data_IF_411226247057
#
_entry.id   IF_411226247057
#
_cell.length_a   1.000
_cell.length_b   1.000
_cell.length_c   1.000
_cell.angle_alpha   90.00
_cell.angle_beta   90.00
_cell.angle_gamma   90.00
#
_symmetry.space_group_name_H-M   'P 1'
#
loop_
_entity.id
_entity.type
_entity.pdbx_description
1 polymer ?
#
# COMPACT_ATOMS: atom_id res chain seq x y z
N UNK A 1 -20.92 -17.79 0.98
CA UNK A 1 -19.88 -17.47 0.12
C UNK A 1 -18.47 -18.39 1.03
N UNK A 2 -18.36 -19.15 0.97
CA UNK A 2 -16.75 -19.63 1.90
C UNK A 2 -15.65 -18.34 1.69
N UNK A 3 -15.06 -18.27 2.67
CA UNK A 3 -14.31 -17.09 2.88
C UNK A 3 -12.79 -17.79 1.97
N UNK A 4 -12.45 -16.71 0.99
CA UNK A 4 -10.93 -17.48 0.77
C UNK A 4 -9.97 -18.02 1.84
N UNK A 5 -9.54 -19.33 1.93
CA UNK A 5 -8.51 -19.64 3.08
C UNK A 5 -7.48 -18.33 2.60
N UNK A 6 -6.86 -18.09 3.61
CA UNK A 6 -5.91 -16.84 3.85
C UNK A 6 -4.10 -17.92 3.64
N UNK A 7 -3.99 -18.60 2.53
CA UNK A 7 -2.58 -19.23 2.43
C UNK A 7 -1.85 -18.86 3.37
N UNK A 8 -0.98 -19.98 3.61
CA UNK A 8 0.13 -19.49 4.47
C UNK A 8 1.17 -19.11 3.80
N UNK A 9 1.27 -18.04 4.29
CA UNK A 9 2.35 -16.96 3.79
C UNK A 9 3.65 -17.41 3.84
N UNK A 10 3.93 -18.96 4.17
CA UNK A 10 5.17 -19.94 4.03
C UNK A 10 6.12 -19.85 2.78
N UNK A 11 5.66 -19.14 1.97
CA UNK A 11 5.85 -18.98 0.44
C UNK A 11 7.09 -18.08 -0.41
N UNK A 12 6.91 -16.61 0.62
CA UNK A 12 7.00 -15.11 -0.09
C UNK A 12 6.16 -14.89 -1.08
N UNK A 13 4.68 -15.05 -1.10
CA UNK A 13 3.81 -15.04 -2.34
C UNK A 13 3.49 -13.51 -1.73
N UNK A 14 3.45 -12.64 -3.19
CA UNK A 14 3.13 -11.52 -3.23
C UNK A 14 1.22 -11.15 -3.33
N UNK A 15 1.14 -10.37 -2.53
CA UNK A 15 -0.56 -10.06 -2.32
C UNK A 15 -1.27 -8.68 -2.81
N UNK A 16 -2.49 -8.53 -2.79
CA UNK A 16 -2.93 -7.29 -3.53
C UNK A 16 -3.67 -7.28 -1.80
N UNK A 17 -3.32 -6.23 -1.19
CA UNK A 17 -4.15 -6.12 -0.13
C UNK A 17 -4.65 -4.76 0.14
N UNK A 18 -6.38 -4.90 0.42
CA UNK A 18 -7.24 -3.25 0.75
C UNK A 18 -7.70 -3.65 2.00
N UNK A 19 -8.21 -2.40 2.26
CA UNK A 19 -8.88 -2.11 3.46
C UNK A 19 -9.75 -1.37 3.28
N UNK A 20 -11.43 -0.99 4.01
CA UNK A 20 -11.57 0.40 4.25
C UNK A 20 -12.11 0.98 5.21
N UNK A 21 -11.82 2.33 5.93
CA UNK A 21 -12.33 2.79 6.86
C UNK A 21 -14.20 2.53 7.34
N UNK A 22 -14.11 2.21 8.37
CA UNK A 22 -15.33 2.00 8.87
C UNK A 22 -16.38 3.22 8.39
N UNK A 23 -17.80 2.55 8.16
CA UNK A 23 -18.90 3.01 7.20
C UNK A 23 -18.38 3.85 5.89
N UNK A 24 -17.53 3.76 5.30
CA UNK A 24 -16.58 4.46 4.72
C UNK A 24 -16.63 5.95 5.29
N UNK A 25 -16.48 6.11 5.72
CA UNK A 25 -16.08 7.79 6.46
C UNK A 25 -14.80 8.07 5.92
N UNK A 26 -14.78 9.60 5.28
CA UNK A 26 -13.04 9.95 4.81
C UNK A 26 -11.95 10.18 5.72
N UNK A 27 -12.28 9.58 6.52
CA UNK A 27 -10.87 9.87 8.16
C UNK A 27 -9.72 9.65 7.60
N UNK A 28 -9.26 9.65 6.46
CA UNK A 28 -8.19 9.70 6.13
C UNK A 28 -7.37 11.60 5.17
N UNK A 29 -9.05 11.75 5.74
CA UNK A 29 -8.90 12.89 4.39
C UNK A 29 -7.70 14.08 4.25
N UNK A 30 -7.67 14.27 5.84
CA UNK A 30 -6.14 15.13 6.37
C UNK A 30 -4.82 14.46 5.56
N UNK A 31 -4.20 15.31 5.30
CA UNK A 31 -2.36 14.88 4.50
C UNK A 31 -1.60 14.67 6.25
N UNK A 32 -2.19 15.13 7.15
CA UNK A 32 -0.81 14.64 8.17
C UNK A 32 -1.74 13.03 8.95
N UNK A 33 -2.42 12.70 8.51
CA UNK A 33 -2.80 11.55 8.51
C UNK A 33 -2.74 10.30 8.01
N UNK A 34 -2.57 10.69 6.45
CA UNK A 34 -2.27 10.13 5.63
C UNK A 34 -0.33 9.95 5.69
N UNK A 35 0.22 11.29 6.35
CA UNK A 35 2.07 10.87 6.89
C UNK A 35 1.79 10.12 8.37
N UNK A 36 0.83 10.17 8.78
CA UNK A 36 1.08 9.23 9.90
C UNK A 36 0.78 8.23 9.15
N UNK A 37 -0.12 7.71 8.37
CA UNK A 37 0.34 6.11 7.81
C UNK A 37 1.26 5.60 7.49
N UNK A 38 1.69 6.87 6.54
CA UNK A 38 3.46 6.20 5.94
C UNK A 38 4.27 6.16 7.14
N UNK A 39 4.37 6.74 8.24
CA UNK A 39 5.28 6.47 9.53
C UNK A 39 4.99 5.53 10.35
N UNK A 40 3.91 4.48 10.29
CA UNK A 40 3.37 3.32 10.60
C UNK A 40 3.63 2.65 9.91
N UNK A 41 4.12 2.27 8.41
CA UNK A 41 4.25 1.54 7.60
C UNK A 41 6.03 1.40 7.73
N UNK A 42 6.54 2.77 7.92
CA UNK A 42 7.66 2.84 7.92
C UNK A 42 8.74 2.08 9.37
N UNK A 43 7.63 2.37 10.06
CA UNK A 43 8.28 1.40 11.68
C UNK A 43 8.01 0.32 11.30
N UNK A 44 6.93 0.04 11.03
CA UNK A 44 6.78 -1.40 10.85
C UNK A 44 7.89 -2.10 9.51
N UNK A 45 8.03 -1.55 8.30
CA UNK A 45 9.52 -1.71 8.01
C UNK A 45 10.94 -1.79 8.95
N UNK A 46 11.06 -1.22 10.14
CA UNK A 46 12.23 -0.79 10.61
C UNK A 46 11.99 -1.90 11.98
N UNK A 47 10.91 -2.94 12.29
CA UNK A 47 10.86 -3.87 13.45
C UNK A 47 11.64 -5.02 12.84
N UNK A 48 12.21 -5.84 13.79
CA UNK A 48 12.72 -6.72 13.37
C UNK A 48 11.75 -7.93 13.16
N UNK A 49 10.28 -7.71 13.38
CA UNK A 49 9.28 -8.95 14.00
C UNK A 49 8.99 -8.62 12.50
N UNK A 50 8.90 -7.75 11.32
CA UNK A 50 7.84 -7.99 10.45
C UNK A 50 8.84 -7.62 8.69
N UNK A 51 9.26 -8.62 8.64
CA UNK A 51 9.89 -8.77 7.03
C UNK A 51 9.10 -8.78 5.91
N UNK A 52 9.62 -7.60 5.25
CA UNK A 52 8.09 -7.86 3.80
C UNK A 52 8.80 -6.67 2.87
N UNK A 53 8.42 -6.89 1.83
CA UNK A 53 8.19 -5.72 0.58
C UNK A 53 7.12 -5.27 0.23
N UNK A 54 7.42 -4.07 0.42
CA UNK A 54 5.81 -3.01 -0.38
C UNK A 54 6.41 -2.72 -1.75
N UNK A 55 6.08 -3.23 -2.80
CA UNK A 55 6.20 -2.95 -3.99
C UNK A 55 5.56 -1.81 -4.35
N UNK A 56 4.56 -1.34 -4.35
CA UNK A 56 3.47 -0.60 -4.33
C UNK A 56 2.44 0.14 -3.55
N UNK A 57 1.95 1.42 -3.32
CA UNK A 57 0.37 1.50 -2.52
C UNK A 57 0.07 2.52 -2.73
N UNK A 58 -1.45 2.53 -2.19
CA UNK A 58 -1.66 3.99 -2.38
C UNK A 58 -2.81 4.35 -0.98
N UNK A 59 -2.51 5.35 -0.57
CA UNK A 59 -3.32 5.77 0.47
C UNK A 59 -4.47 7.00 0.54
N UNK A 60 -6.03 6.25 0.10
CA UNK A 60 -6.82 7.25 -0.44
C UNK A 60 -7.82 7.60 0.68
N UNK A 61 -8.38 8.81 0.84
CA UNK A 61 -9.45 9.21 2.13
C UNK A 61 -10.31 8.26 2.79
N UNK A 62 -10.21 7.26 2.64
CA UNK A 62 -11.58 6.38 3.10
C UNK A 62 -10.68 4.76 3.02
N UNK A 63 -9.94 4.29 2.42
CA UNK A 63 -8.71 3.04 1.99
C UNK A 63 -8.08 2.99 1.75
N UNK A 64 -7.12 1.76 1.51
CA UNK A 64 -5.45 1.78 0.82
C UNK A 64 -5.67 0.46 0.18
N UNK A 65 -4.55 0.67 -0.45
CA UNK A 65 -4.22 -0.72 -1.33
C UNK A 65 -2.80 -0.48 -1.26
N UNK A 66 -1.97 -2.45 -0.94
CA UNK A 66 -0.81 -2.78 -0.84
C UNK A 66 -0.51 -3.68 -1.71
N UNK A 67 0.70 -3.52 -3.09
CA UNK A 67 0.98 -4.56 -3.27
C UNK A 67 2.27 -5.35 -2.87
N UNK A 68 2.36 -6.05 -1.69
CA UNK A 68 3.22 -6.60 -0.88
C UNK A 68 3.93 -8.12 -0.17
N UNK A 69 4.91 -8.37 -0.34
CA UNK A 69 5.35 -9.95 -0.23
C UNK A 69 5.87 -9.74 1.32
N UNK A 70 5.64 -10.27 1.76
CA UNK A 70 5.54 -10.72 3.40
C UNK A 70 7.03 -11.80 2.69
N UNK A 71 8.29 -11.91 3.81
CA UNK A 71 9.19 -12.64 3.42
C UNK A 71 8.75 -14.16 4.00
N UNK A 72 9.78 -14.72 3.71
CA UNK A 72 9.39 -16.51 4.08
C UNK A 72 9.54 -16.64 6.11
N UNK A 73 7.99 -17.12 6.19
CA UNK A 73 7.82 -17.31 7.74
C UNK A 73 6.95 -16.26 8.19
N UNK A 74 6.73 -15.16 7.01
CA UNK A 74 6.25 -13.73 7.88
C UNK A 74 4.67 -14.09 7.71
N UNK A 75 3.70 -13.58 9.00
CA UNK A 75 2.60 -13.61 8.53
C UNK A 75 2.20 -12.16 7.86
N UNK A 76 1.33 -12.76 7.19
CA UNK A 76 0.88 -11.26 6.28
C UNK A 76 -0.24 -10.78 7.47
N UNK A 77 -1.18 -11.72 7.69
CA UNK A 77 -2.61 -11.07 8.64
C UNK A 77 -1.79 -10.71 9.97
N UNK A 78 -0.61 -10.72 10.69
CA UNK A 78 0.00 -10.32 12.07
C UNK A 78 0.42 -8.63 11.50
N UNK A 79 1.33 -8.60 10.56
CA UNK A 79 1.61 -7.72 9.93
C UNK A 79 0.61 -6.69 10.07
N UNK A 80 -0.39 -7.12 9.05
CA UNK A 80 -1.59 -5.95 8.59
C UNK A 80 -2.83 -5.75 9.70
N UNK A 81 -2.59 -6.94 11.45
CA UNK A 81 -3.55 -6.57 12.13
C UNK A 81 -2.30 -5.40 12.97
N UNK A 82 -1.34 -5.22 12.95
CA UNK A 82 -0.23 -4.14 13.70
C UNK A 82 -0.31 -2.84 12.53
N UNK A 83 -0.24 -2.85 11.96
CA UNK A 83 -0.44 -1.99 10.71
C UNK A 83 -1.55 -0.86 11.04
N UNK A 84 -2.96 -2.08 11.11
CA UNK A 84 -3.90 -1.30 10.87
C UNK A 84 -4.51 -0.69 12.91
N UNK A 85 -3.84 -1.94 14.14
CA UNK A 85 -4.08 -1.31 15.09
C UNK A 85 -3.57 0.15 15.49
N UNK A 86 -1.81 0.53 14.98
CA UNK A 86 -1.38 1.12 15.41
C UNK A 86 -1.85 2.82 14.73
N UNK A 87 -2.26 2.93 13.63
CA UNK A 87 -2.47 3.27 12.51
C UNK A 87 -4.15 4.08 14.08
N UNK A 88 -5.35 3.27 13.97
CA UNK A 88 -6.21 3.13 14.71
C UNK A 88 -6.05 3.61 16.19
N UNK A 89 -4.90 3.79 16.41
CA UNK A 89 -4.74 4.05 17.96
C UNK A 89 -4.27 5.31 18.08
N UNK A 90 -3.21 5.91 16.98
CA UNK A 90 -2.64 7.31 16.70
C UNK A 90 -3.99 8.32 16.31
N UNK A 91 -4.68 7.86 15.75
CA UNK A 91 -5.88 8.41 14.89
C UNK A 91 -6.86 8.59 16.02
N UNK A 92 -7.60 7.78 16.44
CA UNK A 92 -8.37 7.48 17.83
C UNK A 92 -8.09 8.86 18.83
N UNK A 93 -6.14 8.93 19.31
CA UNK A 93 -5.97 9.85 20.28
C UNK A 93 -5.51 11.29 19.65
N UNK A 94 -4.99 10.96 18.12
CA UNK A 94 -5.25 12.51 17.59
C UNK A 94 -6.67 13.29 17.67
N UNK A 95 -7.74 12.79 17.61
CA UNK A 95 -8.77 12.91 17.35
C UNK A 95 -10.43 12.49 18.62
N UNK A 96 -9.34 12.16 19.95
CA UNK A 96 -10.33 12.13 21.53
C UNK A 96 -11.26 10.86 20.50
N UNK A 97 -11.22 10.20 19.64
CA UNK A 97 -12.54 9.06 19.17
C UNK A 97 -11.84 7.65 20.18
N UNK A 98 -12.78 7.25 20.17
CA UNK A 98 -13.08 5.71 20.84
C UNK A 98 -13.68 4.70 19.20
N UNK A 99 -13.24 3.50 19.78
CA UNK A 99 -14.34 2.54 18.35
C UNK A 99 -13.23 2.40 17.42
N UNK A 100 -13.86 1.78 16.56
CA UNK A 100 -13.13 1.21 15.58
C UNK A 100 -13.01 2.30 14.35
N UNK A 101 -11.60 2.21 13.92
CA UNK A 101 -11.26 3.29 12.84
C UNK A 101 -11.25 2.35 11.26
N UNK A 102 -11.28 1.38 11.53
CA UNK A 102 -11.52 0.00 10.10
C UNK A 102 -12.70 -0.53 10.06
N UNK A 103 -13.20 -0.60 9.05
CA UNK A 103 -14.52 -1.19 9.10
C UNK A 103 -14.06 -3.07 9.19
N UNK A 104 -14.26 -3.71 8.34
CA UNK A 104 -13.99 -4.84 7.99
C UNK A 104 -12.26 -5.74 8.44
N UNK A 105 -12.40 -6.53 8.34
CA UNK A 105 -11.06 -7.00 8.23
C UNK A 105 -10.64 -6.77 6.85
N UNK A 106 -8.88 -7.01 6.42
CA UNK A 106 -8.51 -6.63 5.24
C UNK A 106 -8.46 -7.66 4.17
N UNK A 107 -9.19 -7.17 2.90
CA UNK A 107 -9.19 -8.00 1.61
C UNK A 107 -8.12 -8.27 1.33
N UNK A 108 -7.64 -9.62 1.36
CA UNK A 108 -6.24 -10.01 0.49
C UNK A 108 -6.20 -10.90 -0.45
N UNK A 109 -5.60 -10.65 -1.91
CA UNK A 109 -5.93 -12.01 -3.01
C UNK A 109 -4.17 -12.10 -3.26
N UNK A 110 -3.72 -12.85 -2.97
CA UNK A 110 -2.57 -13.42 -4.15
C UNK A 110 -2.28 -13.19 -5.85
N UNK A 111 -1.03 -12.80 -5.78
CA UNK A 111 -0.90 -12.36 -7.26
C UNK A 111 -0.34 -14.03 -7.67
N UNK A 112 -0.85 -14.46 -8.79
CA UNK A 112 -0.62 -15.65 -9.50
C UNK A 112 0.72 -15.61 -10.45
N UNK A 113 0.97 -14.55 -11.26
CA UNK A 113 1.56 -14.43 -12.12
C UNK A 113 2.43 -12.95 -12.75
N UNK A 114 2.99 -12.59 -13.35
CA UNK A 114 3.28 -11.40 -14.16
C UNK A 114 2.55 -10.14 -14.57
N UNK A 115 1.64 -11.44 -15.19
CA UNK A 115 0.68 -10.58 -15.96
C UNK A 115 -0.32 -9.57 -14.53
N UNK A 116 -0.87 -10.15 -13.87
CA UNK A 116 -1.55 -9.87 -12.35
C UNK A 116 -0.82 -8.58 -11.98
N UNK A 117 0.63 -9.39 -11.65
CA UNK A 117 1.20 -8.16 -10.57
C UNK A 117 1.53 -6.60 -11.52
N UNK A 118 1.27 -6.77 -12.87
CA UNK A 118 1.68 -5.76 -13.65
C UNK A 118 -0.18 -5.46 -13.43
N UNK A 119 -1.35 -6.00 -13.69
CA UNK A 119 -2.47 -5.20 -13.39
C UNK A 119 -2.66 -4.90 -12.05
N UNK A 120 -2.52 -5.21 -11.30
CA UNK A 120 -2.29 -4.78 -9.67
C UNK A 120 -1.77 -3.44 -9.66
N UNK A 121 -0.54 -3.50 -10.12
CA UNK A 121 0.34 -2.65 -9.54
C UNK A 121 0.27 -1.07 -10.26
N UNK A 122 -0.57 -1.19 -11.52
CA UNK A 122 -1.66 -0.05 -12.22
C UNK A 122 -2.62 0.23 -11.61
N UNK A 123 -3.63 -1.12 -11.41
CA UNK A 123 -4.80 -0.52 -10.76
C UNK A 123 -4.53 0.19 -9.56
N UNK A 124 -3.44 0.19 -8.54
CA UNK A 124 -3.01 0.47 -7.32
C UNK A 124 -2.62 2.07 -7.49
N UNK A 125 -2.11 2.56 -9.11
CA UNK A 125 -1.60 3.82 -9.30
C UNK A 125 -3.00 4.77 -9.68
N UNK A 126 -3.68 3.92 -10.38
CA UNK A 126 -4.75 4.54 -11.12
C UNK A 126 -5.66 5.15 -9.76
N UNK A 127 -6.18 4.39 -9.23
CA UNK A 127 -6.98 4.63 -8.02
C UNK A 127 -7.65 6.59 -7.81
N UNK A 128 -6.20 6.74 -7.64
CA UNK A 128 -6.41 8.58 -7.35
C UNK A 128 -7.39 8.91 -8.59
N UNK A 129 -6.83 8.97 -9.69
CA UNK A 129 -7.12 9.33 -10.94
C UNK A 129 -8.85 8.82 -11.23
N UNK A 130 -8.99 7.51 -10.71
CA UNK A 130 -10.58 6.94 -11.13
C UNK A 130 -11.48 7.62 -9.96
N UNK A 131 -11.11 8.19 -8.86
CA UNK A 131 -11.61 9.14 -7.81
C UNK A 131 -11.85 10.25 -8.50
N UNK A 132 -11.17 10.60 -9.50
CA UNK A 132 -11.57 11.85 -9.73
C UNK A 132 -10.41 13.20 -8.71
N UNK A 133 -9.29 12.69 -8.37
CA UNK A 133 -8.72 13.49 -7.16
C UNK A 133 -7.76 14.10 -7.94
N UNK A 134 -6.94 13.81 -8.05
CA UNK A 134 -5.99 14.11 -9.45
C UNK A 134 -6.32 13.37 -11.43
N UNK A 135 -5.44 14.50 -11.97
CA UNK A 135 -5.33 14.28 -13.30
C UNK A 135 -4.42 12.98 -13.47
N UNK A 136 -3.10 12.59 -12.91
CA UNK A 136 -2.14 11.97 -13.09
C UNK A 136 -2.42 11.14 -11.79
N UNK A 137 -1.55 9.89 -12.15
CA UNK A 137 -1.04 9.20 -10.95
C UNK A 137 -0.26 9.58 -9.99
N UNK A 138 1.05 10.23 -10.83
CA UNK A 138 2.04 11.01 -9.81
C UNK A 138 2.03 11.78 -9.33
N UNK A 139 0.71 12.73 -9.21
CA UNK A 139 0.38 14.13 -8.43
C UNK A 139 -0.17 13.55 -7.60
N UNK A 140 -0.38 12.04 -6.96
CA UNK A 140 -0.47 11.65 -5.75
C UNK A 140 0.14 11.50 -5.11
N UNK A 141 0.12 12.58 -3.77
CA UNK A 141 1.79 12.27 -3.15
C UNK A 141 1.28 10.76 -2.06
N UNK A 142 0.68 10.22 -2.10
CA UNK A 142 0.05 9.51 -1.04
C UNK A 142 0.04 7.97 -1.81
N UNK A 143 0.91 8.09 -2.84
CA UNK A 143 0.79 6.70 -3.96
C UNK A 143 2.52 6.11 -4.06
N UNK A 144 2.47 4.80 -4.32
CA UNK A 144 4.05 4.67 -5.20
C UNK A 144 4.80 4.94 -6.11
N UNK A 145 3.49 5.66 -6.84
CA UNK A 145 4.06 5.92 -8.06
C UNK A 145 4.97 7.19 -8.15
N UNK A 146 4.14 8.35 -7.40
CA UNK A 146 5.15 9.33 -6.81
C UNK A 146 6.04 9.44 -6.04
N UNK A 147 6.77 8.60 -4.99
CA UNK A 147 7.43 7.68 -4.49
C UNK A 147 8.74 7.48 -4.76
N UNK A 148 8.65 6.74 -6.03
CA UNK A 148 9.57 5.93 -7.04
C UNK A 148 10.29 7.08 -7.54
N UNK A 149 9.09 7.88 -8.08
CA UNK A 149 9.25 9.15 -9.05
C UNK A 149 10.17 10.15 -8.42
N UNK A 150 10.16 10.43 -7.17
CA UNK A 150 10.53 11.48 -6.10
C UNK A 150 11.71 10.95 -5.59
N UNK A 151 11.75 9.28 -5.85
CA UNK A 151 13.67 8.58 -5.27
C UNK A 151 13.03 8.14 -3.20
N UNK A 152 11.53 8.62 -3.56
CA UNK A 152 11.41 8.17 -2.08
C UNK A 152 11.35 6.58 -1.45
N UNK A 153 12.67 5.70 -1.01
CA UNK A 153 12.62 4.62 -0.65
C UNK A 153 12.46 4.05 0.79
N UNK A 154 11.65 4.86 2.11
CA UNK A 154 11.94 4.39 2.96
C UNK A 154 10.74 3.77 3.61
N UNK A 155 9.29 3.68 2.43
CA UNK A 155 8.71 2.41 2.40
C UNK A 155 8.21 1.32 1.52
N UNK A 156 8.70 2.13 0.04
CA UNK A 156 8.04 1.29 -0.89
C UNK A 156 9.74 1.06 -1.39
N UNK A 157 9.77 -0.56 -2.15
CA UNK A 157 10.97 -1.06 -3.27
C UNK A 157 10.85 -0.49 -4.37
N UNK A 158 11.88 -0.29 -4.91
CA UNK A 158 12.12 0.34 -5.84
C UNK A 158 11.66 -0.92 -7.50
N UNK A 159 10.93 -0.20 -8.16
CA UNK A 159 10.25 -0.73 -9.02
C UNK A 159 10.88 -1.60 -9.99
N UNK A 160 10.96 -3.27 -9.84
CA UNK A 160 12.03 -3.76 -10.54
C UNK A 160 11.75 -3.54 -12.57
N UNK A 161 12.90 -3.72 -12.98
CA UNK A 161 13.18 -3.18 -14.47
C UNK A 161 12.25 -3.82 -15.08
N UNK A 162 11.51 -4.89 -15.18
CA UNK A 162 10.65 -5.71 -15.77
C UNK A 162 9.21 -4.93 -15.73
N UNK A 163 8.95 -4.20 -14.84
CA UNK A 163 8.00 -3.31 -14.60
C UNK A 163 7.95 -2.13 -15.12
N UNK A 164 8.85 -1.87 -14.91
CA UNK A 164 9.67 -0.21 -15.42
C UNK A 164 9.43 -0.48 -16.90
N UNK A 165 9.83 -1.53 -17.70
CA UNK A 165 9.20 -1.91 -19.24
C UNK A 165 8.21 -1.86 -19.48
N UNK A 166 6.96 -2.63 -18.89
CA UNK A 166 5.84 -2.27 -19.02
C UNK A 166 4.87 -1.37 -18.59
N UNK A 167 5.54 -0.53 -17.38
CA UNK A 167 4.96 0.65 -16.96
C UNK A 167 5.77 1.52 -16.97
N UNK A 168 6.58 2.58 -18.00
CA UNK A 168 7.44 3.01 -18.51
C UNK A 168 7.21 4.13 -17.55
N UNK A 169 5.66 4.60 -17.12
CA UNK A 169 5.93 6.62 -16.05
C UNK A 169 6.75 5.87 -14.51
N UNK A 170 6.57 5.11 -14.44
CA UNK A 170 7.65 4.41 -13.21
C UNK A 170 8.60 5.08 -12.94
N UNK A 171 9.70 5.07 -14.21
CA UNK A 171 11.15 5.74 -14.36
C UNK A 171 11.31 7.17 -13.74
N UNK A 172 12.18 7.35 -12.69
CA UNK A 172 12.33 8.62 -12.34
C UNK A 172 12.35 10.07 -13.49
N UNK A 173 12.32 10.92 -12.94
CA UNK A 173 11.96 12.36 -13.99
C UNK A 173 13.27 12.43 -13.99
N UNK A 174 13.92 12.50 -14.95
CA UNK A 174 15.54 12.85 -15.09
C UNK A 174 16.88 12.13 -15.47
N UNK A 175 15.99 10.09 -15.48
CA UNK A 175 16.76 9.80 -16.24
C UNK A 175 16.20 9.57 -17.60
N UNK A 176 16.49 10.42 -18.58
CA UNK A 176 16.19 9.59 -19.94
C UNK A 176 17.75 9.57 -20.51
N UNK A 177 18.09 8.55 -20.79
CA UNK A 177 18.80 8.09 -21.71
C UNK A 177 19.23 7.93 -22.67
N UNK A 178 18.55 9.54 -23.74
CA UNK A 178 18.78 9.63 -24.80
C UNK A 178 19.69 10.10 -25.23
N UNK A 179 20.49 10.27 -26.21
CA UNK A 179 21.75 11.20 -26.53
C UNK A 179 21.26 12.11 -27.30
#
# INVERSE_FOLDING_TARGET
>A
MARPDRGDTSEGKTYHVASEINRKAFDLQDDEDKEMFLKVIEEAKAKKNYKFELHNFCIMDNHFHFLITPELGQSLSVLMKWIKMVLAIRWNHKYGKTGHLWGDRFFSREIIDDEDFITVYNYIDQNPVKAGIVEKPEDWPWGGLHHHQAGITRIVSAAPEWVLERLPWHRLLGTDPRP
#
